data_IF_723440819286
#
_entry.id   IF_723440819286
#
_cell.length_a   1.000
_cell.length_b   1.000
_cell.length_c   1.000
_cell.angle_alpha   90.00
_cell.angle_beta   90.00
_cell.angle_gamma   90.00
#
_symmetry.space_group_name_H-M   'P 1'
#
loop_
_entity.id
_entity.type
_entity.pdbx_description
1 polymer ?
#
# COMPACT_ATOMS: atom_id res chain seq x y z
N UNK A 1 -25.73 43.81 17.83
CA UNK A 1 -25.49 42.39 18.07
C UNK A 1 -25.87 41.62 16.95
N UNK A 2 -24.85 41.40 16.01
CA UNK A 2 -24.87 40.86 14.82
C UNK A 2 -24.50 40.27 13.35
N UNK A 3 -22.97 39.89 14.81
CA UNK A 3 -21.99 39.59 14.33
C UNK A 3 -21.65 38.00 14.59
N UNK A 4 -22.77 37.27 15.46
CA UNK A 4 -22.37 36.09 16.05
C UNK A 4 -23.40 35.06 14.90
N UNK A 5 -23.71 35.30 14.19
CA UNK A 5 -24.84 34.41 13.21
C UNK A 5 -24.23 33.70 11.90
N UNK A 6 -22.96 34.30 11.39
CA UNK A 6 -22.38 33.87 10.30
C UNK A 6 -21.18 33.13 10.34
N UNK A 7 -20.87 32.71 11.27
CA UNK A 7 -19.63 31.51 11.56
C UNK A 7 -20.40 30.39 12.05
N UNK A 8 -21.73 30.16 11.95
CA UNK A 8 -22.00 28.80 12.07
C UNK A 8 -22.61 27.87 11.09
N UNK A 9 -22.49 28.58 9.72
CA UNK A 9 -23.04 27.90 8.96
C UNK A 9 -21.50 27.41 7.80
N UNK A 10 -20.41 27.57 8.04
CA UNK A 10 -19.57 26.62 7.94
C UNK A 10 -19.04 25.84 8.45
N UNK A 11 -19.68 25.36 10.03
CA UNK A 11 -19.11 24.27 10.94
C UNK A 11 -19.91 23.24 10.48
N UNK A 12 -21.48 23.01 9.91
CA UNK A 12 -22.28 22.49 9.72
C UNK A 12 -22.20 21.80 8.27
N UNK A 13 -21.55 22.53 7.67
CA UNK A 13 -20.69 21.66 6.18
C UNK A 13 -20.04 20.57 6.71
N UNK A 14 -18.81 20.75 7.44
CA UNK A 14 -18.00 19.89 7.99
C UNK A 14 -18.38 18.33 8.41
N UNK A 15 -20.18 18.46 8.78
CA UNK A 15 -20.67 17.27 9.25
C UNK A 15 -21.63 16.34 8.39
N UNK A 16 -21.77 16.80 7.48
CA UNK A 16 -21.88 16.24 6.32
C UNK A 16 -21.41 15.43 5.86
N UNK A 17 -20.49 14.14 6.20
CA UNK A 17 -19.82 13.37 5.95
C UNK A 17 -20.23 12.80 4.73
N UNK A 18 -19.16 13.36 4.01
CA UNK A 18 -19.21 12.70 2.19
C UNK A 18 -19.15 11.23 2.41
N UNK A 19 -20.30 10.70 2.16
CA UNK A 19 -21.35 8.82 2.26
C UNK A 19 -20.39 8.98 1.18
N UNK A 20 -19.33 8.00 0.79
CA UNK A 20 -18.48 7.65 0.10
C UNK A 20 -19.43 6.44 -0.44
N UNK A 21 -20.28 6.28 -1.77
CA UNK A 21 -21.34 5.07 -2.13
C UNK A 21 -20.32 4.11 -1.98
N UNK A 22 -19.78 3.26 -1.60
CA UNK A 22 -18.63 1.94 -2.29
C UNK A 22 -19.35 1.01 -3.45
N UNK A 23 -18.13 1.61 -4.33
CA UNK A 23 -18.62 1.37 -5.96
C UNK A 23 -18.70 -0.58 -6.12
N UNK A 24 -18.01 -0.97 -5.05
CA UNK A 24 -17.99 -2.13 -5.01
C UNK A 24 -19.54 -3.33 -4.62
N UNK A 25 -20.40 -2.25 -4.22
CA UNK A 25 -22.11 -2.64 -3.95
C UNK A 25 -22.41 -3.12 -5.42
N UNK A 26 -22.03 -2.73 -6.60
CA UNK A 26 -22.31 -2.96 -7.78
C UNK A 26 -22.12 -4.91 -7.96
N UNK A 27 -21.15 -5.43 -7.28
CA UNK A 27 -20.49 -6.30 -7.61
C UNK A 27 -21.84 -7.18 -6.70
N UNK A 28 -21.85 -8.22 -7.24
CA UNK A 28 -23.15 -9.53 -6.62
C UNK A 28 -21.82 -10.70 -6.30
N UNK A 29 -21.68 -10.82 -5.29
CA UNK A 29 -20.97 -12.30 -4.71
C UNK A 29 -22.04 -13.42 -4.86
N UNK A 30 -21.69 -14.63 -5.83
CA UNK A 30 -21.92 -15.84 -5.94
C UNK A 30 -22.04 -16.31 -4.51
N UNK A 31 -21.32 -16.25 -3.50
CA UNK A 31 -21.57 -17.01 -1.94
C UNK A 31 -20.97 -15.33 -1.06
N UNK A 32 -22.77 -15.33 0.17
CA UNK A 32 -22.36 -14.33 0.84
C UNK A 32 -21.18 -14.17 2.00
N UNK A 33 -20.32 -14.67 1.56
CA UNK A 33 -19.07 -14.89 3.08
C UNK A 33 -18.42 -13.69 2.62
N UNK A 34 -18.20 -13.28 4.34
CA UNK A 34 -17.69 -12.27 4.83
C UNK A 34 -16.25 -12.02 4.71
N UNK A 35 -15.26 -13.30 4.24
CA UNK A 35 -13.94 -13.24 3.77
C UNK A 35 -14.07 -12.63 1.96
N UNK A 36 -14.74 -13.02 0.91
CA UNK A 36 -15.23 -12.72 0.06
C UNK A 36 -15.58 -11.40 -0.30
N UNK A 37 -16.51 -10.85 0.59
CA UNK A 37 -16.74 -9.42 0.40
C UNK A 37 -15.78 -8.12 1.18
N UNK A 38 -14.77 -8.90 2.28
CA UNK A 38 -13.94 -8.18 2.32
C UNK A 38 -12.78 -8.01 1.32
N UNK A 39 -12.24 -9.04 0.78
CA UNK A 39 -11.49 -9.27 -0.80
C UNK A 39 -12.00 -8.10 -1.47
N UNK A 40 -13.34 -8.04 -1.79
CA UNK A 40 -13.66 -6.90 -3.14
C UNK A 40 -13.66 -6.02 -2.16
N UNK A 41 -13.74 -5.46 -1.30
CA UNK A 41 -13.35 -3.88 0.13
C UNK A 41 -12.56 -3.55 -0.77
N UNK A 42 -11.50 -4.47 -0.70
CA UNK A 42 -9.44 -4.21 -1.03
C UNK A 42 -10.13 -3.13 -2.61
N UNK A 43 -10.69 -4.08 -3.27
CA UNK A 43 -10.26 -3.58 -4.64
C UNK A 43 -11.02 -2.38 -4.73
N UNK A 44 -11.88 -1.68 -4.19
CA UNK A 44 -12.86 -0.25 -4.18
C UNK A 44 -11.72 0.69 -4.95
N UNK A 45 -10.40 1.00 -4.42
CA UNK A 45 -9.61 1.83 -5.21
C UNK A 45 -9.09 1.99 -6.96
N UNK A 46 -9.52 0.52 -7.27
CA UNK A 46 -9.42 0.35 -8.91
C UNK A 46 -10.97 0.21 -9.49
N UNK A 47 -12.04 0.41 -8.65
CA UNK A 47 -13.35 0.94 -9.33
C UNK A 47 -13.07 2.22 -10.21
N UNK A 48 -14.02 2.33 -11.13
CA UNK A 48 -13.98 3.62 -11.72
C UNK A 48 -12.86 3.81 -12.38
N UNK A 49 -11.81 2.71 -12.66
CA UNK A 49 -10.65 2.39 -13.54
C UNK A 49 -11.60 1.91 -15.11
N UNK A 50 -10.38 1.86 -15.76
CA UNK A 50 -11.14 1.06 -16.72
C UNK A 50 -9.05 0.50 -17.82
N UNK A 51 -9.14 -0.71 -17.61
CA UNK A 51 -8.15 -1.33 -17.83
C UNK A 51 -8.79 -1.67 -19.11
N UNK A 52 -7.63 -1.86 -20.01
CA UNK A 52 -7.13 -2.31 -21.11
C UNK A 52 -6.45 -2.83 -22.03
N UNK A 53 -6.47 -4.03 -22.48
CA UNK A 53 -4.79 -4.83 -22.93
C UNK A 53 -5.27 -5.58 -24.49
N UNK A 54 -4.31 -5.81 -25.35
CA UNK A 54 -4.50 -6.37 -26.51
C UNK A 54 -4.39 -8.28 -26.31
N UNK A 55 -4.98 -8.67 -26.98
CA UNK A 55 -4.98 -10.20 -26.90
C UNK A 55 -3.44 -10.69 -27.84
N UNK A 56 -3.52 -12.26 -27.06
CA UNK A 56 -2.20 -12.57 -27.77
C UNK A 56 -1.97 -12.76 -29.73
N UNK A 57 -3.13 -12.94 -29.96
CA UNK A 57 -3.41 -12.90 -31.24
C UNK A 57 -3.47 -11.66 -32.26
N UNK A 58 -3.27 -10.43 -31.46
CA UNK A 58 -3.65 -9.15 -32.03
C UNK A 58 -4.78 -8.69 -32.14
N UNK A 59 -6.03 -9.43 -33.05
CA UNK A 59 -7.20 -9.35 -33.50
C UNK A 59 -8.25 -8.95 -32.18
N UNK A 60 -7.81 -9.32 -31.13
CA UNK A 60 -8.95 -8.56 -30.27
C UNK A 60 -8.50 -8.01 -29.45
N UNK A 61 -8.78 -6.43 -28.50
CA UNK A 61 -8.86 -6.61 -27.11
C UNK A 61 -9.75 -7.03 -26.39
N UNK A 62 -9.28 -6.71 -24.59
CA UNK A 62 -9.80 -6.73 -23.27
C UNK A 62 -9.87 -5.81 -22.57
N UNK A 63 -11.25 -5.73 -22.50
CA UNK A 63 -11.70 -3.93 -21.62
C UNK A 63 -12.12 -4.49 -20.31
N UNK A 64 -11.66 -4.63 -19.24
CA UNK A 64 -11.97 -4.44 -17.59
C UNK A 64 -11.97 -3.26 -16.35
N UNK A 65 -13.02 -3.72 -15.87
CA UNK A 65 -13.39 -2.73 -15.24
C UNK A 65 -13.54 -3.02 -13.91
N UNK A 66 -13.44 -2.87 -12.42
CA UNK A 66 -13.55 -3.56 -11.08
C UNK A 66 -15.18 -3.13 -10.87
N UNK A 67 -16.29 -3.94 -10.85
CA UNK A 67 -18.28 -3.85 -10.05
C UNK A 67 -18.31 -2.68 -11.30
N UNK A 68 -18.37 -2.47 -12.44
CA UNK A 68 -18.66 -1.42 -13.28
C UNK A 68 -18.51 -1.69 -14.72
N UNK A 69 -19.59 -1.26 -15.48
CA UNK A 69 -20.06 -1.30 -16.81
C UNK A 69 -18.99 -1.27 -17.51
N UNK A 70 -18.48 -1.67 -18.40
CA UNK A 70 -17.45 -1.55 -19.58
C UNK A 70 -18.21 -2.09 -21.38
N UNK A 71 -17.81 -1.09 -22.09
CA UNK A 71 -18.57 -0.72 -22.92
C UNK A 71 -19.44 -0.44 -23.59
N UNK A 72 -20.52 -0.21 -22.64
CA UNK A 72 -21.57 0.14 -22.52
C UNK A 72 -22.68 -1.02 -22.56
N UNK A 73 -22.06 -2.25 -22.35
CA UNK A 73 -22.47 -3.44 -21.87
C UNK A 73 -23.08 -3.63 -20.37
N UNK A 74 -24.33 -3.18 -19.90
CA UNK A 74 -24.43 -3.54 -18.78
C UNK A 74 -24.30 -4.73 -18.17
N UNK A 75 -24.04 -4.84 -16.99
CA UNK A 75 -23.33 -5.99 -16.04
C UNK A 75 -22.39 -6.52 -16.59
N UNK A 76 -21.77 -6.17 -17.41
CA UNK A 76 -19.91 -6.59 -18.00
C UNK A 76 -19.41 -5.98 -17.65
N UNK A 77 -18.13 -6.71 -16.44
CA UNK A 77 -17.18 -6.98 -15.76
C UNK A 77 -15.82 -6.61 -16.78
N UNK A 78 -15.72 -7.32 -17.82
CA UNK A 78 -14.85 -8.07 -18.49
C UNK A 78 -15.36 -8.32 -19.97
N UNK A 79 -15.03 -7.95 -21.19
CA UNK A 79 -15.36 -7.72 -22.37
C UNK A 79 -14.32 -7.78 -23.27
N UNK A 80 -14.42 -8.49 -24.17
CA UNK A 80 -13.92 -8.86 -25.54
C UNK A 80 -14.21 -8.38 -26.90
N UNK A 81 -13.50 -7.22 -27.00
CA UNK A 81 -13.97 -6.39 -28.55
C UNK A 81 -13.20 -7.06 -29.73
N UNK A 82 -13.32 -6.93 -30.90
CA UNK A 82 -12.82 -6.84 -31.92
C UNK A 82 -12.06 -5.78 -32.89
N UNK A 83 -10.73 -5.63 -33.18
CA UNK A 83 -10.21 -4.42 -33.44
C UNK A 83 -10.79 -3.84 -34.76
N UNK A 84 -10.65 -4.92 -35.64
CA UNK A 84 -11.82 -4.86 -37.13
C UNK A 84 -13.07 -4.23 -37.46
N UNK A 85 -13.85 -5.07 -36.37
CA UNK A 85 -15.06 -5.24 -36.23
C UNK A 85 -15.87 -4.52 -35.03
N UNK A 86 -17.19 -4.05 -34.55
CA UNK A 86 -17.38 -3.88 -33.53
C UNK A 86 -18.76 -4.98 -32.38
N UNK A 87 -18.00 -6.15 -33.11
CA UNK A 87 -18.28 -7.25 -32.29
C UNK A 87 -17.60 -7.28 -30.67
N UNK A 88 -19.23 -7.10 -30.13
CA UNK A 88 -18.30 -7.04 -28.31
C UNK A 88 -18.81 -8.77 -27.87
N UNK A 89 -18.07 -9.01 -27.07
CA UNK A 89 -18.53 -10.62 -26.39
C UNK A 89 -18.47 -10.29 -24.78
N UNK A 90 -18.94 -10.71 -23.86
CA UNK A 90 -19.32 -10.59 -22.49
C UNK A 90 -18.63 -11.49 -22.26
N UNK A 91 -17.36 -11.68 -21.65
CA UNK A 91 -16.22 -12.82 -20.78
C UNK A 91 -16.83 -12.73 -19.27
N UNK A 92 -17.07 -12.29 -18.53
CA UNK A 92 -17.75 -12.06 -17.68
C UNK A 92 -18.61 -10.61 -16.93
N UNK A 93 -19.34 -11.62 -15.77
CA UNK A 93 -20.56 -10.52 -15.00
C UNK A 93 -19.83 -10.70 -14.18
N UNK A 94 -19.97 -8.91 -13.70
CA UNK A 94 -19.53 -8.63 -11.80
C UNK A 94 -21.10 -8.49 -10.85
N UNK A 95 -21.70 -9.46 -11.59
CA UNK A 95 -23.19 -9.77 -10.76
C UNK A 95 -22.99 -11.03 -10.29
N UNK A 96 -22.32 -12.30 -10.64
CA UNK A 96 -21.62 -13.61 -10.56
C UNK A 96 -20.34 -13.24 -10.23
N UNK A 97 -20.01 -12.64 -9.46
CA UNK A 97 -18.45 -12.69 -8.47
C UNK A 97 -18.18 -13.14 -7.28
N UNK A 98 -16.83 -13.60 -7.97
CA UNK A 98 -16.34 -14.55 -6.54
C UNK A 98 -15.13 -13.80 -6.24
N UNK A 99 -14.60 -13.97 -4.99
CA UNK A 99 -13.32 -12.63 -4.89
C UNK A 99 -12.27 -13.79 -3.50
N UNK A 100 -11.43 -13.99 -4.31
CA UNK A 100 -10.08 -14.41 -2.85
C UNK A 100 -9.07 -14.03 -2.57
N UNK A 101 -8.74 -13.69 -1.38
CA UNK A 101 -7.85 -12.97 -0.99
C UNK A 101 -6.76 -13.89 -0.38
N UNK A 102 -5.43 -13.58 -0.77
CA UNK A 102 -4.16 -14.15 -0.38
C UNK A 102 -3.43 -13.24 0.39
N UNK A 103 -2.47 -13.30 1.00
CA UNK A 103 -1.22 -12.08 1.80
C UNK A 103 -1.44 -10.94 0.66
N UNK A 104 -0.85 -11.05 -0.54
CA UNK A 104 -0.38 -9.97 -1.62
C UNK A 104 -1.03 -10.05 -2.95
N UNK A 105 -2.05 -10.85 -3.14
CA UNK A 105 -2.61 -10.72 -3.78
C UNK A 105 -4.12 -10.98 -3.80
N UNK A 106 -4.93 -10.61 -5.04
CA UNK A 106 -6.77 -10.95 -4.80
C UNK A 106 -7.05 -11.84 -6.38
N UNK A 107 -7.31 -12.59 -5.92
CA UNK A 107 -8.29 -13.63 -7.26
C UNK A 107 -9.66 -13.36 -7.38
N UNK A 108 -10.21 -12.54 -8.64
CA UNK A 108 -11.63 -12.07 -8.75
C UNK A 108 -11.60 -12.76 -10.07
N UNK A 109 -13.00 -13.31 -9.65
CA UNK A 109 -13.76 -14.85 -10.74
C UNK A 109 -15.06 -13.80 -11.11
N UNK A 110 -15.24 -13.32 -12.21
CA UNK A 110 -16.25 -12.96 -13.38
C UNK A 110 -16.39 -14.18 -13.71
N UNK A 111 -18.11 -15.06 -13.36
CA UNK A 111 -18.84 -15.88 -14.09
C UNK A 111 -20.29 -15.08 -15.12
N UNK A 112 -20.44 -15.68 -15.93
CA UNK A 112 -21.76 -15.36 -16.68
C UNK A 112 -21.85 -14.67 -17.53
N UNK A 113 -20.77 -15.05 -18.56
CA UNK A 113 -20.17 -14.58 -19.55
C UNK A 113 -21.26 -15.39 -21.03
N UNK A 114 -20.95 -14.84 -22.33
CA UNK A 114 -21.29 -15.00 -22.75
C UNK A 114 -21.12 -17.08 -23.42
N UNK A 115 -21.88 -17.77 -24.04
CA UNK A 115 -22.23 -18.87 -24.55
C UNK A 115 -20.47 -19.03 -25.60
N UNK A 116 -19.45 -20.22 -25.06
CA UNK A 116 -19.14 -20.45 -26.46
C UNK A 116 -19.56 -21.12 -27.99
N UNK A 117 -19.05 -20.50 -28.77
CA UNK A 117 -20.29 -21.18 -30.38
C UNK A 117 -19.58 -22.22 -30.34
N UNK A 118 -18.82 -22.89 -30.65
CA UNK A 118 -18.11 -24.08 -31.08
C UNK A 118 -16.64 -24.87 -30.23
N UNK A 119 -16.17 -24.17 -28.88
CA UNK A 119 -16.10 -24.78 -27.81
C UNK A 119 -16.29 -25.19 -26.66
N UNK A 120 -15.64 -25.61 -25.85
CA UNK A 120 -16.01 -25.90 -24.38
C UNK A 120 -17.27 -25.94 -24.20
N UNK A 121 -18.11 -26.74 -25.03
CA UNK A 121 -19.25 -27.68 -24.66
C UNK A 121 -20.42 -26.48 -24.61
N UNK A 122 -20.21 -25.43 -24.91
CA UNK A 122 -21.07 -24.07 -25.05
C UNK A 122 -21.08 -23.49 -23.68
N UNK A 123 -20.26 -24.01 -22.84
CA UNK A 123 -20.27 -23.06 -21.72
C UNK A 123 -20.04 -21.55 -21.64
N UNK A 124 -20.65 -21.30 -20.57
CA UNK A 124 -20.30 -19.46 -20.66
C UNK A 124 -19.04 -19.34 -19.80
N UNK A 125 -18.37 -18.62 -20.50
CA UNK A 125 -17.45 -18.00 -20.60
C UNK A 125 -16.91 -17.18 -18.82
N UNK A 126 -15.83 -17.59 -18.69
CA UNK A 126 -15.60 -17.46 -17.26
C UNK A 126 -14.26 -16.81 -17.18
N UNK A 127 -13.92 -15.66 -16.75
CA UNK A 127 -13.12 -14.48 -16.70
C UNK A 127 -12.22 -15.10 -14.85
N UNK A 128 -11.05 -15.33 -14.84
CA UNK A 128 -9.79 -14.74 -13.89
C UNK A 128 -9.39 -14.02 -13.63
N UNK A 129 -8.84 -12.91 -12.97
CA UNK A 129 -8.09 -11.44 -12.88
C UNK A 129 -7.58 -11.87 -11.81
N UNK A 130 -6.45 -12.41 -11.62
CA UNK A 130 -4.85 -12.19 -10.86
C UNK A 130 -4.67 -10.77 -10.26
N UNK A 131 -5.30 -9.80 -9.82
CA UNK A 131 -4.39 -9.12 -8.44
C UNK A 131 -3.37 -8.97 -8.08
N UNK A 132 -2.29 -8.86 -8.62
CA UNK A 132 -1.16 -8.84 -7.28
C UNK A 132 -0.35 -7.39 -6.92
N UNK A 133 -0.02 -7.44 -5.58
CA UNK A 133 0.76 -6.38 -5.22
C UNK A 133 2.08 -5.70 -5.85
N UNK A 134 1.77 -4.76 -6.16
CA UNK A 134 3.12 -4.23 -7.11
C UNK A 134 3.22 -2.35 -7.04
N UNK A 135 4.50 -1.98 -6.52
CA UNK A 135 5.12 -1.17 -6.46
C UNK A 135 5.19 0.01 -7.37
N UNK A 136 4.49 -0.45 -8.59
CA UNK A 136 5.05 0.59 -9.79
C UNK A 136 3.90 1.29 -9.70
N UNK A 137 4.21 2.47 -10.55
CA UNK A 137 3.35 3.65 -10.69
C UNK A 137 1.74 3.32 -11.62
N UNK A 138 2.18 2.86 -12.54
CA UNK A 138 0.76 2.27 -12.84
C UNK A 138 0.36 0.67 -13.41
N UNK A 139 -0.87 0.64 -13.22
CA UNK A 139 -1.56 -0.75 -12.71
C UNK A 139 -1.05 -1.32 -14.51
N UNK A 140 -0.74 -2.27 -14.54
CA UNK A 140 -0.29 -3.15 -15.70
C UNK A 140 -1.43 -4.53 -16.03
N UNK A 141 -2.27 -4.34 -17.04
CA UNK A 141 -3.00 -5.21 -16.97
C UNK A 141 -2.34 -6.10 -18.70
N UNK A 142 -3.08 -7.30 -18.47
CA UNK A 142 -2.16 -8.18 -19.35
C UNK A 142 -3.06 -9.41 -19.59
N UNK A 143 -2.95 -9.93 -20.61
CA UNK A 143 -3.73 -11.46 -20.47
C UNK A 143 -2.63 -12.83 -20.93
N UNK A 144 -2.65 -13.34 -19.35
CA UNK A 144 -1.87 -14.62 -19.38
C UNK A 144 -2.23 -15.73 -19.97
N UNK A 145 -3.49 -16.27 -20.30
CA UNK A 145 -4.02 -17.18 -20.42
C UNK A 145 -5.46 -17.54 -21.40
N UNK A 146 -5.47 -17.58 -22.66
CA UNK A 146 -7.16 -18.19 -22.68
C UNK A 146 -7.15 -19.62 -23.02
N UNK A 147 -7.58 -20.42 -22.08
CA UNK A 147 -8.21 -21.86 -22.17
C UNK A 147 -9.12 -21.93 -22.33
N UNK A 148 -9.36 -22.18 -24.02
CA UNK A 148 -10.64 -22.50 -25.04
C UNK A 148 -10.83 -23.55 -25.05
N UNK A 149 -9.24 -24.81 -25.02
CA UNK A 149 -9.35 -25.81 -25.98
C UNK A 149 -9.62 -26.98 -25.39
N UNK A 150 -10.44 -26.90 -23.89
CA UNK A 150 -10.80 -28.50 -23.36
C UNK A 150 -12.12 -28.48 -23.93
N UNK A 151 -12.62 -29.65 -23.23
CA UNK A 151 -14.49 -29.93 -23.59
C UNK A 151 -14.78 -29.60 -22.23
N UNK A 152 -14.14 -29.06 -21.19
CA UNK A 152 -15.02 -28.07 -20.07
C UNK A 152 -14.11 -27.66 -19.18
N UNK A 153 -14.79 -26.47 -18.79
CA UNK A 153 -13.85 -25.80 -17.77
C UNK A 153 -12.87 -24.59 -18.18
N UNK A 154 -13.59 -24.01 -19.28
CA UNK A 154 -12.84 -23.27 -20.34
C UNK A 154 -12.61 -21.71 -19.27
N UNK A 155 -11.63 -20.91 -19.33
CA UNK A 155 -11.88 -19.95 -18.58
C UNK A 155 -10.56 -18.73 -19.51
N UNK A 156 -10.82 -18.01 -19.07
CA UNK A 156 -9.69 -16.41 -19.24
C UNK A 156 -9.04 -16.15 -18.10
N UNK A 157 -7.61 -16.12 -17.77
CA UNK A 157 -6.80 -15.53 -17.14
C UNK A 157 -6.01 -14.61 -17.60
N UNK A 158 -6.28 -13.20 -16.28
CA UNK A 158 -5.81 -12.13 -16.64
C UNK A 158 -4.85 -11.84 -15.33
N UNK A 159 -3.85 -11.19 -15.74
CA UNK A 159 -3.03 -10.20 -14.36
C UNK A 159 -3.02 -8.57 -14.57
N UNK A 160 -3.12 -8.30 -13.05
CA UNK A 160 -3.65 -6.61 -13.02
C UNK A 160 -2.46 -6.54 -11.80
N UNK A 161 -1.64 -5.75 -12.00
CA UNK A 161 -0.54 -5.40 -11.17
C UNK A 161 -0.94 -3.89 -10.32
N UNK A 162 -1.28 -4.10 -9.08
CA UNK A 162 -1.64 -2.99 -8.51
C UNK A 162 -1.28 -2.10 -7.14
N UNK A 163 -1.01 -1.57 -6.69
CA UNK A 163 -0.73 -0.56 -5.26
C UNK A 163 -1.78 -0.52 -4.23
N UNK A 164 -3.21 -0.62 -5.13
CA UNK A 164 -3.84 -1.10 -3.93
C UNK A 164 -4.38 -2.52 -2.96
N UNK A 165 -4.15 -3.79 -3.58
CA UNK A 165 -3.83 -5.01 -3.21
C UNK A 165 -2.60 -4.94 -2.21
N UNK A 166 -1.91 -4.07 -2.03
CA UNK A 166 -0.57 -4.31 -1.51
C UNK A 166 -0.88 -4.40 0.17
N UNK A 167 -0.07 -5.38 1.07
CA UNK A 167 -0.39 -5.12 2.27
C UNK A 167 0.15 -3.78 3.19
N UNK A 168 -0.97 -3.16 3.92
CA UNK A 168 -0.48 -2.03 4.57
C UNK A 168 0.48 -3.09 5.95
N UNK A 169 1.77 -3.25 5.27
CA UNK A 169 3.19 -2.94 6.07
C UNK A 169 2.93 -2.27 7.01
N UNK A 170 2.55 -2.11 8.33
CA UNK A 170 2.76 -0.91 9.25
C UNK A 170 3.87 -1.19 9.54
N UNK A 171 4.70 0.01 9.27
CA UNK A 171 6.19 0.45 9.41
C UNK A 171 6.28 0.61 10.93
N UNK A 172 6.15 -0.59 11.31
CA UNK A 172 6.41 -0.41 13.01
C UNK A 172 7.65 -0.64 13.66
N UNK A 173 8.62 0.18 13.55
CA UNK A 173 9.63 0.20 14.43
C UNK A 173 9.72 -0.98 15.65
N UNK A 174 10.35 -1.38 15.98
CA UNK A 174 10.37 -2.66 16.96
C UNK A 174 10.56 -1.52 18.51
N UNK A 175 9.50 -1.72 19.72
CA UNK A 175 9.07 -1.63 20.24
C UNK A 175 10.52 -1.40 21.32
N UNK A 176 12.02 -1.77 20.89
CA UNK A 176 13.33 -2.14 21.29
C UNK A 176 14.19 -0.69 20.67
N UNK A 177 13.80 -0.39 19.50
CA UNK A 177 14.52 0.60 18.45
C UNK A 177 13.67 2.03 18.70
N UNK A 178 12.36 2.11 19.56
CA UNK A 178 11.90 3.37 20.04
C UNK A 178 12.40 3.77 21.27
N UNK A 179 12.78 2.55 22.03
CA UNK A 179 13.22 2.61 23.77
C UNK A 179 14.54 3.26 23.42
N UNK A 180 15.23 2.43 21.91
CA UNK A 180 16.72 3.03 22.17
C UNK A 180 17.11 4.12 21.54
N UNK A 181 15.94 4.98 20.91
CA UNK A 181 16.48 6.36 20.41
C UNK A 181 16.19 7.11 21.61
N UNK A 182 14.74 6.87 22.68
CA UNK A 182 14.66 7.31 23.83
C UNK A 182 16.08 7.82 25.06
N UNK A 183 16.61 6.68 24.82
CA UNK A 183 17.42 6.28 25.48
C UNK A 183 18.88 6.88 25.17
N UNK A 184 19.01 7.23 23.92
CA UNK A 184 20.01 7.92 22.96
C UNK A 184 19.76 9.75 23.41
N UNK A 185 18.62 9.58 22.89
CA UNK A 185 18.24 11.58 22.74
C UNK A 185 18.75 11.90 24.66
N UNK A 186 18.18 11.16 25.67
CA UNK A 186 18.06 11.73 27.18
C UNK A 186 19.49 11.83 27.50
N UNK A 187 20.20 10.57 27.02
CA UNK A 187 21.89 10.76 27.32
C UNK A 187 22.79 12.29 26.54
N UNK A 188 22.27 12.31 25.02
CA UNK A 188 22.95 13.40 24.81
C UNK A 188 22.28 15.00 25.58
N UNK A 189 21.17 15.01 25.75
CA UNK A 189 20.48 16.28 26.09
C UNK A 189 21.64 16.21 27.95
N UNK A 190 21.75 15.00 28.48
CA UNK A 190 22.37 15.00 29.98
C UNK A 190 23.86 15.18 29.59
N UNK A 191 24.67 14.73 28.35
CA UNK A 191 26.21 14.86 27.83
C UNK A 191 26.19 16.26 28.09
N UNK A 192 25.36 16.87 26.85
CA UNK A 192 25.62 18.36 26.27
C UNK A 192 25.14 19.22 27.36
N UNK A 193 23.86 19.02 28.30
CA UNK A 193 23.37 20.10 29.36
C UNK A 193 24.89 19.94 30.33
N UNK A 194 25.08 18.70 30.98
CA UNK A 194 26.26 18.91 31.77
C UNK A 194 27.77 19.64 31.39
N UNK A 195 27.68 19.14 30.23
CA UNK A 195 29.15 19.74 29.82
C UNK A 195 29.50 21.26 30.23
N UNK A 196 28.23 21.73 28.99
CA UNK A 196 27.95 23.20 29.28
C UNK A 196 27.96 23.94 30.56
N UNK A 197 26.90 22.98 31.53
CA UNK A 197 27.33 23.07 32.83
C UNK A 197 28.77 23.72 33.74
N UNK A 198 28.98 22.30 33.27
CA UNK A 198 30.99 22.02 34.08
C UNK A 198 32.22 23.44 33.59
N UNK A 199 31.23 23.96 32.33
CA UNK A 199 32.31 24.86 31.62
C UNK A 199 32.00 26.10 31.88
N UNK A 200 31.09 26.56 31.68
CA UNK A 200 30.44 27.81 31.67
C UNK A 200 29.93 28.37 33.49
N UNK A 201 29.60 27.44 34.20
CA UNK A 201 29.46 27.89 35.48
C UNK A 201 30.33 27.18 36.60
N UNK A 202 30.88 25.99 36.34
CA UNK A 202 32.06 25.28 37.66
C UNK A 202 33.69 26.03 36.94
N UNK A 203 33.23 26.47 35.55
CA UNK A 203 35.08 26.57 35.05
C UNK A 203 35.95 25.24 34.78
N UNK A 204 35.41 23.86 34.85
CA UNK A 204 35.94 22.99 34.74
C UNK A 204 36.63 23.17 33.30
N UNK A 205 38.41 22.23 33.20
CA UNK A 205 38.80 21.90 32.24
C UNK A 205 39.06 20.47 32.22
N UNK A 206 39.48 20.26 30.46
CA UNK A 206 39.74 18.71 30.09
C UNK A 206 38.59 17.66 30.62
N UNK A 207 39.24 16.81 31.04
CA UNK A 207 38.14 15.22 30.96
C UNK A 207 36.86 15.56 32.41
N UNK A 208 37.60 16.35 33.31
CA UNK A 208 35.80 16.81 34.00
C UNK A 208 35.33 17.73 33.72
N UNK A 209 35.54 18.29 32.80
CA UNK A 209 34.27 18.50 32.19
C UNK A 209 33.06 17.43 31.73
N UNK A 210 33.23 15.96 31.46
CA UNK A 210 32.29 15.05 31.54
C UNK A 210 31.41 14.97 32.80
N UNK A 211 30.25 14.74 32.84
CA UNK A 211 29.49 14.56 33.80
C UNK A 211 29.28 13.36 34.35
N UNK A 212 29.83 12.87 35.78
CA UNK A 212 29.90 11.16 36.49
C UNK A 212 31.16 10.31 35.36
N UNK A 213 32.24 11.53 34.87
CA UNK A 213 33.46 10.37 33.92
C UNK A 213 33.76 9.30 34.90
N UNK A 214 33.97 9.35 35.85
CA UNK A 214 34.31 7.31 36.27
C UNK A 214 33.59 6.77 36.28
N UNK A 215 32.28 6.64 35.92
CA UNK A 215 31.20 5.84 35.83
C UNK A 215 31.34 5.28 34.44
N UNK A 216 31.80 6.59 33.41
CA UNK A 216 31.49 6.23 31.96
C UNK A 216 33.01 5.36 31.31
N UNK A 217 34.28 6.31 32.47
CA UNK A 217 35.44 5.55 31.80
C UNK A 217 35.13 4.11 32.56
N UNK A 218 34.66 3.85 33.87
CA UNK A 218 34.22 2.32 34.25
C UNK A 218 33.69 1.18 33.15
N UNK A 219 32.47 1.88 32.13
CA UNK A 219 31.55 1.27 31.08
C UNK A 219 32.10 1.02 30.40
N UNK A 220 33.21 1.85 29.98
CA UNK A 220 34.30 1.82 28.58
C UNK A 220 35.38 0.87 28.89
N UNK A 221 35.55 0.46 30.10
CA UNK A 221 36.63 -0.23 30.19
C UNK A 221 36.14 -2.02 30.23
N UNK A 222 35.15 -1.58 30.77
CA UNK A 222 34.38 -3.25 30.91
C UNK A 222 33.65 -3.67 29.42
N UNK A 223 33.43 -2.53 28.23
CA UNK A 223 32.79 -2.92 27.24
C UNK A 223 34.30 -3.55 26.08
N UNK A 224 34.72 -4.30 26.10
CA UNK A 224 36.07 -4.13 25.00
C UNK A 224 35.05 -4.81 23.84
N UNK A 225 34.13 -4.11 22.88
CA UNK A 225 33.52 -4.18 22.16
C UNK A 225 33.46 -3.53 21.13
N UNK A 226 34.25 -3.48 20.03
CA UNK A 226 34.36 -2.25 18.74
C UNK A 226 33.67 -1.80 18.44
N UNK A 227 31.88 -1.67 18.46
CA UNK A 227 31.10 -1.05 18.07
C UNK A 227 30.91 -0.01 19.37
N UNK A 228 30.72 -0.44 20.34
CA UNK A 228 30.03 0.61 21.65
C UNK A 228 30.96 1.44 21.64
N UNK A 229 32.45 1.30 21.70
CA UNK A 229 33.35 2.78 21.98
C UNK A 229 33.43 3.14 20.62
N UNK A 230 33.11 2.58 18.85
CA UNK A 230 33.16 3.16 18.02
C UNK A 230 32.17 4.28 18.01
N UNK A 231 31.12 3.74 18.59
CA UNK A 231 29.65 4.97 18.69
C UNK A 231 30.06 6.02 20.06
N UNK A 232 30.28 5.46 21.03
CA UNK A 232 31.17 6.90 22.07
C UNK A 232 31.93 7.96 21.15
N UNK A 233 32.92 7.22 20.26
CA UNK A 233 34.52 7.98 19.65
C UNK A 233 33.48 8.57 18.40
N UNK A 234 32.49 8.73 17.98
CA UNK A 234 31.32 8.92 16.77
C UNK A 234 30.63 10.31 17.37
N UNK A 235 29.94 9.74 18.12
CA UNK A 235 29.81 10.49 19.12
C UNK A 235 30.26 11.79 19.69
N UNK A 236 31.46 11.93 20.45
CA UNK A 236 32.53 12.13 20.71
C UNK A 236 33.22 13.15 19.20
N UNK A 237 33.54 12.75 18.23
CA UNK A 237 33.80 13.31 16.90
C UNK A 237 32.55 14.42 16.88
N UNK A 238 32.06 13.74 16.74
CA UNK A 238 30.32 14.79 16.12
C UNK A 238 30.16 16.08 17.03
N UNK A 239 30.62 15.51 18.49
CA UNK A 239 30.08 16.60 19.22
C UNK A 239 31.16 17.46 19.33
N UNK A 240 32.58 17.28 19.32
CA UNK A 240 33.92 17.69 18.93
C UNK A 240 33.92 18.99 17.72
N UNK A 241 33.38 18.12 16.89
CA UNK A 241 33.30 18.75 15.01
C UNK A 241 32.13 19.96 15.23
N UNK A 242 31.03 19.83 16.33
CA UNK A 242 29.95 20.51 16.78
C UNK A 242 30.84 21.77 17.40
N UNK A 243 31.29 21.49 18.19
CA UNK A 243 32.12 22.70 19.30
C UNK A 243 32.83 23.16 18.48
N UNK A 244 33.74 22.65 17.83
CA UNK A 244 34.55 23.70 16.77
C UNK A 244 34.11 24.68 15.98
N UNK A 245 32.86 24.36 15.18
CA UNK A 245 31.76 25.10 14.54
C UNK A 245 31.40 26.26 15.70
N UNK A 246 31.50 25.89 16.94
CA UNK A 246 30.51 26.84 18.00
C UNK A 246 31.64 28.14 18.14
N UNK A 247 33.13 27.77 17.88
CA UNK A 247 34.34 28.22 18.85
C UNK A 247 34.80 29.57 17.62
N UNK A 248 34.03 29.39 16.17
CA UNK A 248 34.25 30.15 15.52
C UNK A 248 32.90 30.83 14.79
N UNK A 249 31.64 31.42 16.43
CA UNK A 249 31.17 32.43 16.28
C UNK A 249 31.69 32.92 17.23
#
# INVERSE_FOLDING_TARGET
MLLSLRIITPLFALLAGVQAAFITDNCKLISHSDSEQNALHLLEPLTNQTFTTEGKEQDYSYIFQVCGDVAGMKDAGLVQKEKKGEKLVRIGNYTNTRAVRGSDWVLLFYEGGEKYDRHCSHEARKAMIMISCSTSTKNEFSVVLEENQKEEGCYYLFELDSSAVCPVIPSKLSAGSIFLIIVFCCLAVYLTGGFLYQRLVVGAKGVEQFPNYSFWSEIGNLSAVSIITYIFVSIYLHFWSFFSFMKQI
#
